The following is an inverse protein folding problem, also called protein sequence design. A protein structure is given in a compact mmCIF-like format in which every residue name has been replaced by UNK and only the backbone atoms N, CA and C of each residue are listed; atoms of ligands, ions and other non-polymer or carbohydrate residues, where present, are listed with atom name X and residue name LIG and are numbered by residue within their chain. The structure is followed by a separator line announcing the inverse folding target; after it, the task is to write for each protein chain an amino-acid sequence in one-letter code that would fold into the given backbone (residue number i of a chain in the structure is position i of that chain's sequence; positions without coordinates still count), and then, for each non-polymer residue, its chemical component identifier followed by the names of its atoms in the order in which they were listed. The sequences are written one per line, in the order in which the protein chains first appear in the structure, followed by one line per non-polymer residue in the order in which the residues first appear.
data_IF_607835941418
#
_entry.id   IF_607835941418
#
_cell.length_a   1.000
_cell.length_b   1.000
_cell.length_c   1.000
_cell.angle_alpha   90.00
_cell.angle_beta   90.00
_cell.angle_gamma   90.00
#
_symmetry.space_group_name_H-M   'P 1'
#
loop_
_entity.id
_entity.type
_entity.pdbx_description
1 polymer ?
#
# COMPACT_ATOMS: atom_id res chain seq x y z
N UNK A 1 -13.38 -0.22 -17.33
CA UNK A 1 -14.79 -0.18 -16.69
C UNK A 1 -15.22 -0.04 -15.68
N UNK A 2 -14.28 0.16 -14.57
CA UNK A 2 -14.41 0.46 -13.13
C UNK A 2 -14.76 1.75 -12.93
N UNK A 3 -13.63 2.46 -13.18
CA UNK A 3 -12.73 3.47 -13.02
C UNK A 3 -13.70 4.47 -14.06
N UNK A 4 -14.68 3.93 -14.82
CA UNK A 4 -15.68 4.92 -16.19
C UNK A 4 -16.61 5.20 -14.63
N UNK A 5 -16.96 4.35 -14.18
CA UNK A 5 -17.89 3.96 -13.34
C UNK A 5 -18.09 5.28 -12.11
N UNK A 6 -17.24 5.58 -11.67
CA UNK A 6 -16.69 6.43 -10.68
C UNK A 6 -17.19 7.75 -11.18
N UNK A 7 -16.92 7.94 -12.27
CA UNK A 7 -17.02 9.49 -12.52
C UNK A 7 -18.09 9.52 -13.73
N UNK A 8 -18.98 8.89 -14.21
CA UNK A 8 -20.15 9.04 -15.25
C UNK A 8 -21.77 9.07 -14.18
N UNK A 9 -22.64 10.16 -14.68
CA UNK A 9 -22.48 10.94 -15.72
C UNK A 9 -22.60 12.88 -15.23
N UNK A 10 -21.45 13.45 -15.37
CA UNK A 10 -21.25 14.96 -15.72
C UNK A 10 -22.14 15.07 -17.09
N UNK A 11 -23.94 15.35 -17.30
CA UNK A 11 -24.27 16.15 -18.19
C UNK A 11 -24.62 17.55 -17.49
N UNK A 12 -23.58 18.11 -18.33
CA UNK A 12 -23.75 19.67 -17.87
C UNK A 12 -22.17 20.16 -17.78
N UNK A 13 -21.39 20.52 -18.76
CA UNK A 13 -20.71 22.06 -18.81
C UNK A 13 -19.57 21.07 -19.49
N UNK A 14 -19.17 21.94 -20.91
CA UNK A 14 -18.20 21.75 -21.91
C UNK A 14 -17.05 21.62 -21.34
N UNK A 15 -16.08 22.01 -20.47
CA UNK A 15 -15.32 21.93 -19.59
C UNK A 15 -14.60 20.29 -19.45
N UNK A 16 -15.37 19.99 -19.13
CA UNK A 16 -15.59 18.84 -17.65
C UNK A 16 -14.89 17.63 -18.67
N UNK A 17 -15.59 17.89 -20.03
CA UNK A 17 -15.22 16.19 -20.78
C UNK A 17 -13.33 16.31 -21.01
N UNK A 18 -12.75 17.07 -20.82
CA UNK A 18 -11.27 17.18 -21.14
C UNK A 18 -10.21 16.12 -20.32
N UNK A 19 -10.35 16.36 -18.83
CA UNK A 19 -9.84 15.70 -18.30
C UNK A 19 -10.41 14.43 -18.22
N UNK A 20 -11.68 14.22 -18.62
CA UNK A 20 -12.12 12.28 -18.23
C UNK A 20 -11.34 11.73 -19.47
N UNK A 21 -11.60 12.49 -20.68
CA UNK A 21 -10.52 12.17 -22.15
C UNK A 21 -9.46 11.43 -21.47
N UNK A 22 -8.74 12.64 -20.98
CA UNK A 22 -7.03 12.06 -20.39
C UNK A 22 -6.85 10.80 -19.73
N UNK A 23 -7.84 10.37 -19.47
CA UNK A 23 -7.68 9.07 -18.80
C UNK A 23 -8.71 7.59 -19.44
N UNK A 24 -9.29 8.16 -20.58
CA UNK A 24 -9.93 7.20 -21.35
C UNK A 24 -8.63 7.01 -22.37
N UNK A 25 -7.66 7.70 -22.81
CA UNK A 25 -6.39 7.94 -23.61
C UNK A 25 -5.47 6.61 -22.60
N UNK A 26 -5.39 6.28 -21.50
CA UNK A 26 -5.07 5.09 -20.81
C UNK A 26 -5.00 3.87 -21.09
N UNK A 27 -6.39 3.90 -21.47
CA UNK A 27 -7.05 2.67 -21.25
C UNK A 27 -7.94 2.04 -22.64
N UNK A 28 -7.75 2.67 -23.84
CA UNK A 28 -7.35 2.38 -24.92
C UNK A 28 -6.22 2.37 -25.35
N UNK A 29 -5.25 1.22 -26.06
CA UNK A 29 -4.28 1.34 -26.69
C UNK A 29 -5.07 1.52 -28.19
N UNK A 30 -4.74 2.80 -28.20
CA UNK A 30 -4.92 3.13 -29.60
C UNK A 30 -3.92 4.56 -29.94
N UNK A 31 -2.61 3.82 -31.17
CA UNK A 31 -1.34 4.37 -30.76
C UNK A 31 -1.35 5.98 -31.53
N UNK A 32 -2.28 6.79 -31.31
CA UNK A 32 -1.90 8.37 -31.27
C UNK A 32 -2.54 9.90 -30.54
N UNK A 33 -2.55 9.04 -29.19
CA UNK A 33 -2.60 10.01 -28.16
C UNK A 33 -1.54 9.89 -26.72
N UNK A 34 -0.13 10.33 -26.35
CA UNK A 34 0.40 10.27 -25.18
C UNK A 34 0.05 10.88 -23.97
N UNK A 35 -0.73 9.80 -22.91
CA UNK A 35 -1.33 9.92 -21.78
C UNK A 35 -0.46 11.12 -20.74
N UNK A 36 0.62 11.38 -21.24
CA UNK A 36 1.63 12.39 -20.43
C UNK A 36 1.20 13.54 -21.17
N UNK A 37 0.89 13.69 -22.30
CA UNK A 37 0.36 14.68 -22.78
C UNK A 37 -0.61 15.35 -22.74
N UNK A 38 -1.69 14.21 -22.47
CA UNK A 38 -2.96 14.65 -21.91
C UNK A 38 -3.19 14.96 -20.36
N UNK A 39 -2.02 14.17 -19.58
CA UNK A 39 -1.86 14.92 -18.50
C UNK A 39 -1.28 16.50 -18.05
N UNK A 40 -0.01 16.74 -19.18
CA UNK A 40 0.35 17.72 -18.47
C UNK A 40 -0.49 18.94 -18.77
N UNK A 41 -1.47 18.56 -20.50
CA UNK A 41 -2.35 19.37 -20.35
C UNK A 41 -3.75 19.99 -19.23
N UNK A 42 -4.09 18.91 -18.82
CA UNK A 42 -4.81 18.84 -18.20
C UNK A 42 -4.01 19.98 -16.67
N UNK A 43 -2.76 19.90 -16.44
CA UNK A 43 -2.19 20.51 -15.74
C UNK A 43 -1.99 21.90 -15.41
N UNK A 44 -2.58 22.22 -17.28
CA UNK A 44 -2.59 23.54 -17.23
C UNK A 44 -4.25 24.48 -16.93
N UNK A 45 -4.70 23.67 -16.54
CA UNK A 45 -6.41 24.03 -15.42
C UNK A 45 -6.27 24.15 -14.11
N UNK A 46 -5.05 23.61 -13.63
CA UNK A 46 -4.87 22.80 -12.50
C UNK A 46 -5.29 24.23 -11.04
N UNK A 47 -4.69 25.27 -11.49
CA UNK A 47 -5.38 26.68 -10.50
C UNK A 47 -6.61 27.17 -10.66
N UNK A 48 -6.98 26.61 -11.43
CA UNK A 48 -8.72 26.49 -11.75
C UNK A 48 -9.13 26.08 -11.53
N UNK A 49 -8.88 24.91 -11.11
CA UNK A 49 -9.61 23.51 -10.40
C UNK A 49 -9.78 23.75 -8.93
N UNK A 50 -8.25 24.29 -8.25
CA UNK A 50 -7.77 24.68 -6.89
C UNK A 50 -8.51 25.74 -6.13
N UNK A 51 -8.83 26.82 -7.24
CA UNK A 51 -9.37 27.67 -7.04
C UNK A 51 -11.22 27.58 -6.83
N UNK A 52 -11.72 26.04 -7.40
CA UNK A 52 -13.01 25.79 -7.09
C UNK A 52 -13.52 25.01 -5.99
N UNK A 53 -14.10 25.36 -4.83
CA UNK A 53 -14.31 24.06 -3.97
C UNK A 53 -15.65 23.26 -3.92
N UNK A 54 -15.46 22.25 -5.37
CA UNK A 54 -16.78 21.48 -6.12
C UNK A 54 -16.58 20.22 -5.87
N UNK A 55 -17.70 19.81 -5.82
CA UNK A 55 -17.15 18.13 -6.18
C UNK A 55 -16.56 17.72 -7.21
N UNK A 56 -16.78 18.21 -8.57
CA UNK A 56 -15.87 18.22 -9.88
C UNK A 56 -14.51 18.49 -10.00
N UNK A 57 -14.05 19.51 -8.79
CA UNK A 57 -12.84 20.03 -8.23
C UNK A 57 -11.72 18.76 -7.76
N UNK A 58 -12.56 18.41 -6.87
CA UNK A 58 -11.96 16.85 -6.24
C UNK A 58 -12.36 15.77 -7.23
N UNK A 59 -12.86 15.97 -7.62
CA UNK A 59 -13.06 14.46 -9.01
C UNK A 59 -11.87 14.39 -9.55
N UNK A 60 -11.64 16.25 -9.87
CA UNK A 60 -10.44 16.62 -10.85
C UNK A 60 -8.81 16.05 -10.18
N UNK A 61 -8.81 16.38 -9.02
CA UNK A 61 -7.82 16.12 -7.67
C UNK A 61 -7.44 14.73 -8.08
N UNK A 62 -8.73 13.88 -7.49
CA UNK A 62 -8.72 12.32 -7.47
C UNK A 62 -8.02 11.65 -8.69
N UNK A 63 -8.48 12.00 -10.22
CA UNK A 63 -8.04 11.74 -10.92
C UNK A 63 -6.21 11.91 -11.26
N UNK A 64 -5.50 13.27 -10.60
CA UNK A 64 -4.83 13.76 -10.99
C UNK A 64 -3.78 12.43 -10.10
N UNK A 65 -4.27 12.45 -8.96
CA UNK A 65 -3.41 11.65 -7.95
C UNK A 65 -3.64 10.22 -8.22
N UNK A 66 -4.45 9.62 -8.76
CA UNK A 66 -4.58 8.22 -9.52
C UNK A 66 -3.32 7.95 -10.62
N UNK A 67 -3.83 8.98 -11.53
CA UNK A 67 -2.31 9.18 -12.57
C UNK A 67 -1.27 9.19 -11.72
N UNK A 68 -0.70 9.85 -11.33
CA UNK A 68 0.87 10.08 -10.32
C UNK A 68 0.93 8.58 -10.00
N UNK A 69 0.15 7.89 -8.98
CA UNK A 69 0.43 6.44 -8.57
C UNK A 69 0.96 5.55 -10.13
N UNK A 70 0.91 5.81 -11.04
CA UNK A 70 1.22 5.28 -12.04
C UNK A 70 2.53 5.35 -13.10
N UNK A 71 2.64 7.18 -12.26
CA UNK A 71 3.43 7.51 -13.78
C UNK A 71 5.04 8.29 -12.41
N UNK A 72 6.40 8.00 -12.89
CA UNK A 72 7.16 8.44 -12.56
C UNK A 72 6.94 10.26 -12.39
N UNK A 73 6.23 10.31 -13.03
CA UNK A 73 5.80 12.14 -13.47
C UNK A 73 4.72 12.55 -12.80
N UNK A 74 4.96 13.42 -11.88
CA UNK A 74 3.40 14.10 -11.36
C UNK A 74 3.77 14.70 -10.11
N UNK A 75 3.25 15.25 -9.63
CA UNK A 75 2.58 15.71 -8.12
C UNK A 75 2.85 14.64 -7.16
N UNK A 76 3.31 14.27 -5.87
CA UNK A 76 2.99 13.75 -4.42
C UNK A 76 1.33 12.79 -4.53
N UNK A 77 1.26 11.85 -4.74
CA UNK A 77 -0.18 11.39 -4.63
C UNK A 77 -1.19 11.83 -3.04
N UNK A 78 0.23 12.03 -2.20
CA UNK A 78 -0.07 12.27 -0.78
C UNK A 78 -0.40 13.81 -0.76
N UNK A 79 0.20 14.53 -1.80
CA UNK A 79 -0.30 16.19 -1.47
C UNK A 79 -1.41 16.16 -2.14
N UNK A 80 -1.83 15.29 -3.25
CA UNK A 80 -2.77 15.98 -4.03
C UNK A 80 -4.32 14.81 -3.37
N UNK A 81 -4.69 13.96 -2.95
CA UNK A 81 -5.41 13.29 -2.06
C UNK A 81 -5.23 14.20 -0.84
N UNK A 82 -4.26 14.54 0.01
CA UNK A 82 -4.18 15.57 0.99
C UNK A 82 -5.41 16.54 0.81
N UNK A 83 -4.80 17.13 -0.97
CA UNK A 83 -5.99 18.72 -1.42
C UNK A 83 -7.26 18.04 -1.26
N UNK A 84 -7.30 17.08 -1.72
CA UNK A 84 -8.97 16.57 -2.17
C UNK A 84 -9.63 16.21 -0.80
N UNK A 85 -8.96 15.85 0.11
CA UNK A 85 -9.45 15.35 1.78
C UNK A 85 -9.64 17.14 2.15
N UNK A 86 -8.78 17.79 1.95
CA UNK A 86 -8.85 19.03 2.88
C UNK A 86 -10.59 19.85 2.04
N UNK A 87 -10.80 19.35 0.59
CA UNK A 87 -11.74 20.26 -0.07
C UNK A 87 -12.97 18.97 0.52
N UNK A 88 -13.15 18.15 0.68
CA UNK A 88 -14.03 16.77 1.29
C UNK A 88 -14.54 17.99 2.68
N UNK A 89 -13.13 18.27 3.61
CA UNK A 89 -13.74 18.73 5.12
C UNK A 89 -14.27 19.91 4.78
N UNK A 90 -13.77 20.75 3.75
CA UNK A 90 -14.37 21.94 3.88
C UNK A 90 -15.48 21.84 3.38
N UNK A 91 -15.87 21.17 2.37
CA UNK A 91 -17.56 20.61 1.87
C UNK A 91 -18.42 20.11 3.30
N UNK A 92 -17.76 19.54 4.35
CA UNK A 92 -18.81 18.78 5.14
C UNK A 92 -18.96 17.40 4.97
N UNK A 93 -18.24 17.30 4.06
CA UNK A 93 -18.46 15.33 3.04
C UNK A 93 -17.92 14.42 4.46
N UNK A 94 -17.06 14.79 5.25
CA UNK A 94 -16.76 13.55 6.23
C UNK A 94 -17.94 13.86 7.20
N UNK A 95 -18.92 14.61 6.93
CA UNK A 95 -20.39 14.57 8.12
C UNK A 95 -21.23 13.71 7.42
N UNK A 96 -21.84 13.44 8.41
CA UNK A 96 -23.50 12.68 8.23
C UNK A 96 -24.75 13.52 7.68
N UNK A 97 -25.23 12.89 6.20
CA UNK A 97 -25.73 13.98 5.45
C UNK A 97 -26.97 14.37 6.51
N UNK A 98 -27.68 13.54 7.47
CA UNK A 98 -28.91 13.48 7.89
C UNK A 98 -28.86 14.36 8.86
N UNK A 99 -27.81 14.36 9.46
CA UNK A 99 -27.30 15.29 10.67
C UNK A 99 -26.73 16.94 10.17
N UNK A 100 -26.68 16.95 9.49
CA UNK A 100 -26.44 18.58 8.92
C UNK A 100 -27.45 19.01 7.83
N UNK A 101 -28.56 18.36 7.82
CA UNK A 101 -29.84 18.69 7.13
C UNK A 101 -29.60 18.60 5.83
N UNK A 102 -28.85 18.44 5.00
CA UNK A 102 -28.09 19.20 3.64
C UNK A 102 -29.41 18.88 2.68
N UNK A 103 -29.83 19.64 2.15
CA UNK A 103 -31.33 19.01 0.95
C UNK A 103 -30.42 19.11 -0.72
N UNK A 104 -30.41 17.86 -1.10
CA UNK A 104 -29.65 17.94 -2.54
C UNK A 104 -30.38 16.84 -2.86
N UNK A 105 -29.91 16.52 -4.41
CA UNK A 105 -30.69 15.04 -4.74
C UNK A 105 -29.85 14.18 -4.69
N UNK A 106 -30.51 12.77 -4.49
CA UNK A 106 -29.62 11.51 -4.38
C UNK A 106 -28.64 11.16 -4.79
N UNK A 107 -28.32 11.21 -6.31
CA UNK A 107 -27.05 11.48 -6.98
C UNK A 107 -25.79 12.24 -6.24
N UNK A 108 -26.09 13.43 -6.23
CA UNK A 108 -25.42 14.06 -5.66
C UNK A 108 -24.97 13.91 -4.18
N UNK A 109 -26.18 13.30 -3.44
CA UNK A 109 -25.52 12.70 -1.78
C UNK A 109 -24.62 11.69 -2.08
N UNK A 110 -24.82 10.61 -2.92
CA UNK A 110 -24.21 9.47 -2.84
C UNK A 110 -22.73 10.00 -3.82
N UNK A 111 -22.90 11.01 -4.48
CA UNK A 111 -21.26 11.47 -5.20
C UNK A 111 -20.50 11.59 -3.78
N UNK A 112 -21.22 12.80 -3.43
CA UNK A 112 -20.21 13.30 -2.17
C UNK A 112 -19.60 12.14 -1.11
N UNK A 113 -20.29 11.23 -0.80
CA UNK A 113 -19.87 9.92 0.30
C UNK A 113 -18.76 9.21 -0.82
N UNK A 114 -18.57 8.83 -2.22
CA UNK A 114 -17.85 8.54 -3.24
C UNK A 114 -16.69 8.96 -2.99
N UNK A 115 -16.73 10.50 -3.62
CA UNK A 115 -15.64 10.69 -3.53
C UNK A 115 -14.76 11.40 -1.95
N UNK A 116 -15.76 11.34 -1.19
CA UNK A 116 -15.31 11.42 0.39
C UNK A 116 -14.02 10.62 0.80
N UNK A 117 -14.66 8.68 0.34
CA UNK A 117 -14.41 7.64 0.96
C UNK A 117 -12.69 7.31 -0.04
N UNK A 118 -12.83 7.99 -1.36
CA UNK A 118 -11.99 8.13 -2.51
C UNK A 118 -10.74 8.67 -1.96
N UNK A 119 -11.19 9.92 -1.64
CA UNK A 119 -10.28 10.71 -1.33
C UNK A 119 -9.31 10.51 0.35
N UNK A 120 -10.06 10.05 0.78
CA UNK A 120 -10.03 9.44 2.05
C UNK A 120 -8.54 7.88 2.47
N UNK A 121 -9.18 7.46 1.12
CA UNK A 121 -8.87 5.53 1.18
C UNK A 121 -7.22 6.27 0.33
N UNK A 122 -7.17 7.18 -0.28
CA UNK A 122 -5.97 7.64 -1.07
C UNK A 122 -4.75 8.12 -0.10
N UNK A 123 -5.36 9.20 0.81
CA UNK A 123 -4.31 9.49 1.93
C UNK A 123 -4.39 9.02 2.73
N UNK A 124 -5.03 8.18 3.16
CA UNK A 124 -4.82 7.43 4.28
C UNK A 124 -3.69 6.34 3.83
N UNK A 125 -3.51 5.74 2.37
CA UNK A 125 -2.78 4.57 1.86
C UNK A 125 -1.31 5.43 1.76
N UNK A 126 -1.15 6.28 1.24
CA UNK A 126 -0.32 7.56 0.79
C UNK A 126 0.41 7.87 2.60
N UNK A 127 -0.42 8.45 3.15
CA UNK A 127 0.27 8.40 4.65
C UNK A 127 0.87 7.53 5.15
N UNK A 128 0.20 6.24 5.38
CA UNK A 128 0.99 4.72 5.48
C UNK A 128 2.43 4.40 4.55
N UNK A 129 2.56 4.56 3.85
CA UNK A 129 3.49 4.35 3.03
C UNK A 129 4.43 4.88 3.10
N UNK A 130 4.42 6.42 3.03
CA UNK A 130 5.49 7.34 3.31
C UNK A 130 5.49 7.75 4.97
N UNK A 131 5.17 6.65 6.12
CA UNK A 131 5.22 7.11 7.28
C UNK A 131 4.57 8.00 7.79
N UNK A 132 3.85 8.89 7.70
CA UNK A 132 3.50 10.13 7.42
C UNK A 132 1.85 10.05 8.59
N UNK A 133 1.64 11.06 9.15
CA UNK A 133 0.56 11.43 10.25
C UNK A 133 -0.65 11.28 8.93
N UNK A 134 -1.72 10.96 9.75
CA UNK A 134 -2.77 10.40 8.95
C UNK A 134 -3.63 11.91 9.04
N UNK A 135 -4.13 12.68 7.72
CA UNK A 135 -4.45 13.94 7.48
C UNK A 135 -5.78 14.05 8.69
N UNK A 136 -6.50 13.32 8.38
CA UNK A 136 -7.99 13.27 8.61
C UNK A 136 -8.10 11.68 9.90
N UNK A 137 -8.23 12.21 11.31
CA UNK A 137 -8.54 10.84 12.22
C UNK A 137 -9.81 10.50 11.65
N UNK A 138 -9.63 8.81 11.92
CA UNK A 138 -11.15 7.95 11.46
C UNK A 138 -12.49 8.28 12.59
N UNK A 139 -11.82 8.46 13.60
CA UNK A 139 -12.92 9.26 15.13
C UNK A 139 -13.72 10.47 14.48
N UNK A 140 -13.27 11.62 13.49
CA UNK A 140 -13.61 12.70 13.14
C UNK A 140 -14.53 12.35 11.85
N UNK A 141 -14.81 11.31 11.12
CA UNK A 141 -15.54 10.71 10.39
C UNK A 141 -16.71 10.02 10.98
N UNK A 142 -18.41 10.66 10.40
CA UNK A 142 -19.65 9.90 10.08
C UNK A 142 -19.83 9.84 9.27
N UNK A 143 -19.39 10.25 8.31
CA UNK A 143 -20.30 9.77 6.84
C UNK A 143 -19.96 8.54 6.67
N UNK A 144 -21.55 8.31 6.25
CA UNK A 144 -21.80 6.49 5.85
C UNK A 144 -20.89 6.39 4.72
N UNK A 145 -20.69 4.71 4.39
CA UNK A 145 -20.23 4.20 3.12
C UNK A 145 -21.63 4.83 1.67
N UNK A 146 -21.18 4.64 0.71
CA UNK A 146 -21.70 4.45 -0.45
C UNK A 146 -22.58 3.42 -0.09
N UNK A 147 -23.75 3.35 -0.92
CA UNK A 147 -24.82 2.09 -1.04
C UNK A 147 -24.06 1.51 -2.10
N UNK A 148 -24.27 -0.07 -1.80
CA UNK A 148 -23.71 -1.17 -2.51
C UNK A 148 -25.23 -1.09 -3.60
N UNK A 149 -25.34 -0.75 -4.83
CA UNK A 149 -25.63 -0.37 -5.78
C UNK A 149 -25.04 -0.26 -6.98
N UNK A 150 -25.52 -0.67 -8.07
CA UNK A 150 -25.12 -0.29 -9.29
C UNK A 150 -25.47 1.16 -9.87
N UNK A 151 -24.37 1.48 -10.38
CA UNK A 151 -24.38 2.76 -10.61
C UNK A 151 -26.03 3.45 -11.72
N UNK A 152 -26.31 2.25 -12.46
CA UNK A 152 -27.14 2.50 -13.62
C UNK A 152 -28.47 2.75 -12.77
N UNK A 153 -28.42 2.26 -11.51
CA UNK A 153 -29.95 2.65 -10.02
C UNK A 153 -29.66 3.64 -9.70
N UNK A 154 -28.90 4.40 -9.43
CA UNK A 154 -28.91 5.80 -8.98
C UNK A 154 -29.25 6.87 -10.12
N UNK A 155 -29.69 7.63 -9.86
CA UNK A 155 -30.72 8.82 -10.05
C UNK A 155 -30.66 9.97 -9.08
N UNK A 156 -30.76 10.89 -10.27
CA UNK A 156 -31.70 12.65 -9.27
C UNK A 156 -32.97 12.25 -8.36
N UNK A 157 -33.84 11.12 -9.05
CA UNK A 157 -35.15 11.38 -8.27
C UNK A 157 -35.11 10.21 -7.25
N UNK A 158 -33.92 9.62 -7.69
CA UNK A 158 -33.98 8.00 -5.98
C UNK A 158 -33.24 6.97 -6.72
N UNK A 159 -33.44 5.86 -5.94
CA UNK A 159 -32.59 4.82 -6.19
C UNK A 159 -33.53 4.05 -6.60
N UNK A 160 -33.14 3.02 -7.88
CA UNK A 160 -34.29 1.90 -8.58
C UNK A 160 -33.68 0.30 -7.90
N UNK A 161 -34.52 0.24 -7.09
CA UNK A 161 -34.05 -1.44 -6.23
C UNK A 161 -33.84 -0.54 -4.94
N UNK A 162 -33.59 -2.14 -4.20
CA UNK A 162 -33.12 -2.17 -2.84
C UNK A 162 -31.79 -2.32 -3.42
N UNK A 163 -30.56 -1.70 -1.91
CA UNK A 163 -29.33 -1.60 -1.53
C UNK A 163 -28.80 -3.42 -1.89
N UNK A 164 -28.16 -3.93 -2.36
CA UNK A 164 -27.43 -5.14 -2.23
C UNK A 164 -27.82 -5.73 -1.19
N UNK A 165 -28.48 -6.94 -1.06
CA UNK A 165 -28.87 -8.00 0.16
C UNK A 165 -27.35 -8.42 0.64
N UNK A 166 -27.35 -9.69 1.99
CA UNK A 166 -26.09 -9.96 2.05
C UNK A 166 -26.69 -11.57 1.43
N UNK A 167 -24.81 -11.50 0.79
CA UNK A 167 -25.22 -12.59 0.23
C UNK A 167 -25.65 -12.83 -1.53
N UNK A 168 -26.05 -11.43 -1.80
CA UNK A 168 -26.86 -10.86 -3.12
C UNK A 168 -25.45 -10.79 -4.09
N UNK A 169 -25.48 -11.13 -5.53
CA UNK A 169 -24.51 -10.32 -6.42
C UNK A 169 -23.68 -8.94 -6.57
N UNK A 170 -22.71 -9.28 -6.86
CA UNK A 170 -21.44 -7.73 -6.55
C UNK A 170 -22.25 -6.95 -8.01
N UNK A 171 -22.24 -5.93 -7.01
CA UNK A 171 -22.30 -4.82 -7.61
C UNK A 171 -21.16 -3.97 -8.52
N UNK A 172 -21.59 -2.92 -8.87
CA UNK A 172 -20.00 -1.96 -9.37
C UNK A 172 -20.10 -1.17 -8.19
N UNK A 173 -20.00 -0.94 -7.10
CA UNK A 173 -19.84 -0.23 -5.75
C UNK A 173 -19.04 -1.74 -4.63
N UNK A 174 -19.45 -2.88 -4.61
CA UNK A 174 -19.07 -3.66 -3.76
C UNK A 174 -17.78 -3.81 -3.08
N UNK A 175 -16.70 -3.65 -4.63
CA UNK A 175 -14.94 -4.09 -4.16
C UNK A 175 -14.43 -2.91 -3.64
N UNK A 176 -15.42 -1.49 -3.98
CA UNK A 176 -15.08 0.06 -3.50
C UNK A 176 -14.72 0.24 -2.33
N UNK A 177 -16.64 -0.77 -2.08
CA UNK A 177 -16.53 -0.44 -0.17
C UNK A 177 -16.09 -1.19 0.34
N UNK A 178 -15.32 -2.37 0.10
CA UNK A 178 -14.58 -3.58 0.56
C UNK A 178 -13.29 -3.05 0.70
N UNK A 179 -12.79 -1.99 -0.02
CA UNK A 179 -11.46 -1.48 -0.12
C UNK A 179 -11.39 -0.29 0.67
N UNK A 180 -12.77 0.75 1.34
CA UNK A 180 -12.54 1.31 1.96
C UNK A 180 -13.17 1.10 3.03
N UNK A 181 -13.40 0.07 3.63
CA UNK A 181 -13.26 -0.77 5.15
C UNK A 181 -11.72 -1.09 5.34
N UNK A 182 -11.32 -1.43 4.50
CA UNK A 182 -9.56 -1.74 5.08
C UNK A 182 -9.08 -0.59 5.38
N UNK A 183 -9.12 0.13 4.90
CA UNK A 183 -8.96 1.73 4.87
C UNK A 183 -8.94 2.12 6.49
N UNK A 184 -10.64 1.92 6.92
CA UNK A 184 -10.67 2.21 8.57
C UNK A 184 -10.00 1.31 9.52
N UNK A 185 -9.55 -0.09 9.15
CA UNK A 185 -8.87 -0.82 9.70
C UNK A 185 -7.02 -0.20 10.08
N UNK A 186 -6.91 -0.01 8.52
CA UNK A 186 -5.32 1.23 8.56
C UNK A 186 -5.34 1.83 9.48
N UNK A 187 -6.78 2.80 9.50
CA UNK A 187 -6.59 4.22 10.44
C UNK A 187 -6.86 3.93 11.65
N UNK A 188 -7.35 2.86 12.10
CA UNK A 188 -7.66 2.54 13.97
C UNK A 188 -6.05 1.74 14.13
N UNK A 189 -5.20 0.85 13.00
CA UNK A 189 -3.60 0.41 13.40
C UNK A 189 -3.34 1.67 13.86
N UNK A 190 -3.19 2.46 13.01
CA UNK A 190 -1.96 3.97 13.13
C UNK A 190 -2.80 4.17 14.17
N UNK A 191 -3.94 4.91 14.61
CA UNK A 191 -4.16 5.30 15.69
C UNK A 191 -3.98 4.84 17.47
N UNK A 192 -4.21 3.24 16.82
CA UNK A 192 -3.49 2.68 18.56
C UNK A 192 -1.94 2.29 18.32
N UNK A 193 -1.21 2.30 16.98
CA UNK A 193 0.04 1.45 17.28
C UNK A 193 0.92 2.79 17.15
N UNK A 194 0.75 3.28 16.28
CA UNK A 194 1.55 4.53 15.55
C UNK A 194 1.85 6.00 16.39
N UNK A 195 0.50 6.53 16.50
CA UNK A 195 -0.02 7.60 17.42
C UNK A 195 0.91 7.98 18.07
N UNK A 196 1.29 9.16 18.57
CA UNK A 196 2.15 9.37 20.07
C UNK A 196 1.47 9.49 21.14
N UNK A 197 0.21 9.66 21.11
CA UNK A 197 -0.46 9.59 21.85
C UNK A 197 -0.78 7.82 22.07
N UNK A 198 -1.01 7.05 22.09
CA UNK A 198 -0.82 5.64 21.82
C UNK A 198 -0.20 4.74 22.26
N UNK A 199 1.72 5.34 22.44
CA UNK A 199 2.56 5.09 22.85
C UNK A 199 2.95 4.79 23.88
N UNK A 200 2.10 6.45 24.55
CA UNK A 200 2.67 7.22 25.84
C UNK A 200 1.83 5.77 26.98
N UNK A 201 0.74 4.95 27.19
CA UNK A 201 -0.16 5.02 27.93
C UNK A 201 -0.97 3.63 28.50
N UNK A 202 -0.28 3.04 27.28
CA UNK A 202 -0.91 1.55 27.16
C UNK A 202 0.19 -0.11 28.02
N UNK A 203 -0.59 -0.42 28.82
CA UNK A 203 0.18 -1.54 29.56
C UNK A 203 0.15 -2.78 28.09
N UNK A 204 1.42 -3.63 28.50
CA UNK A 204 1.44 -4.24 27.49
C UNK A 204 0.22 -5.42 27.00
N UNK A 205 -0.66 -5.74 28.33
CA UNK A 205 -1.74 -6.67 28.19
C UNK A 205 -2.54 -5.83 27.03
N UNK A 206 -2.55 -4.26 27.22
CA UNK A 206 -3.77 -3.73 26.78
C UNK A 206 -3.57 -3.38 24.95
N UNK A 207 -2.16 -3.46 24.77
CA UNK A 207 -1.51 -3.22 23.97
C UNK A 207 -1.65 -4.65 22.77
N UNK A 208 -1.82 -5.64 23.44
CA UNK A 208 -1.87 -6.82 22.92
C UNK A 208 -3.31 -7.24 22.51
N UNK A 209 -3.97 -7.22 23.41
CA UNK A 209 -5.50 -6.65 23.04
C UNK A 209 -5.76 -5.77 22.31
N UNK A 210 -5.70 -5.08 21.84
CA UNK A 210 -5.87 -4.45 20.61
C UNK A 210 -5.50 -4.49 19.19
N UNK A 211 -4.05 -5.06 19.31
CA UNK A 211 -3.83 -5.89 18.40
C UNK A 211 -3.88 -7.46 18.28
N UNK A 212 -4.62 -8.12 18.37
CA UNK A 212 -5.54 -9.15 18.36
C UNK A 212 -6.86 -8.63 18.15
N UNK A 213 -7.06 -7.85 18.35
CA UNK A 213 -9.06 -7.24 18.08
C UNK A 213 -9.26 -7.11 16.86
N UNK A 214 -7.70 -6.30 15.93
CA UNK A 214 -7.19 -5.65 14.83
C UNK A 214 -7.18 -6.71 14.19
N UNK A 215 -6.31 -8.16 14.81
CA UNK A 215 -5.98 -8.81 13.96
C UNK A 215 -7.44 -9.26 13.01
N UNK A 216 -8.15 -10.03 14.43
CA UNK A 216 -9.56 -10.25 14.15
C UNK A 216 -10.22 -9.87 12.94
N UNK A 217 -10.14 -8.68 13.00
CA UNK A 217 -11.27 -7.41 12.24
C UNK A 217 -10.24 -7.59 10.74
N UNK A 218 -8.96 -7.92 10.73
CA UNK A 218 -8.60 -7.67 9.42
C UNK A 218 -9.23 -9.27 8.95
N UNK A 219 -9.30 -10.52 9.84
CA UNK A 219 -9.69 -11.96 9.32
C UNK A 219 -10.94 -11.36 8.93
N UNK A 220 -11.81 -11.00 9.70
CA UNK A 220 -13.16 -10.86 9.16
C UNK A 220 -13.35 -10.30 7.45
N UNK A 221 -12.18 -8.87 7.58
CA UNK A 221 -12.31 -8.08 6.48
C UNK A 221 -12.06 -9.17 4.98
N UNK A 222 -10.80 -10.40 5.22
CA UNK A 222 -10.68 -11.05 4.25
C UNK A 222 -11.59 -11.98 3.80
N UNK A 223 -12.38 -12.65 4.87
CA UNK A 223 -13.73 -13.79 4.90
C UNK A 223 -14.83 -13.13 4.19
N UNK A 224 -14.77 -11.90 4.04
CA UNK A 224 -15.55 -11.08 3.42
C UNK A 224 -15.42 -10.45 2.38
N UNK A 225 -14.38 -10.89 1.52
CA UNK A 225 -13.68 -10.58 0.56
C UNK A 225 -14.96 -10.73 -0.78
N UNK A 226 -15.68 -10.24 -2.02
CA UNK A 226 -16.68 -10.11 -3.15
C UNK A 226 -15.89 -10.93 -4.35
N UNK A 227 -16.51 -11.96 -4.34
CA UNK A 227 -16.21 -12.47 -5.25
C UNK A 227 -15.62 -11.94 -6.56
N UNK A 228 -14.61 -12.70 -7.24
CA UNK A 228 -13.66 -11.57 -9.15
C UNK A 228 -15.25 -11.45 -9.77
N UNK A 229 -15.06 -10.04 -10.53
CA UNK A 229 -16.25 -9.89 -11.56
C UNK A 229 -15.95 -10.40 -12.53
N UNK A 230 -16.78 -11.12 -12.99
CA UNK A 230 -16.60 -11.76 -14.85
C UNK A 230 -16.26 -10.50 -15.76
N UNK A 231 -14.94 -10.77 -16.42
CA UNK A 231 -14.42 -9.97 -17.08
C UNK A 231 -14.77 -10.40 -18.79
N UNK A 232 -15.02 -9.68 -19.98
CA UNK A 232 -15.15 -10.22 -21.41
C UNK A 232 -13.87 -10.68 -21.88
N UNK A 233 -12.20 -9.99 -20.76
CA UNK A 233 -11.11 -10.20 -21.21
C UNK A 233 -10.52 -9.91 -20.25
N UNK A 234 -9.00 -10.03 -20.85
CA UNK A 234 -7.30 -10.05 -19.89
C UNK A 234 -7.88 -8.59 -19.09
N UNK A 235 -8.05 -9.08 -17.54
CA UNK A 235 -7.73 -7.70 -16.59
C UNK A 235 -6.41 -6.83 -16.33
N UNK A 236 -7.14 -5.22 -16.98
CA UNK A 236 -5.53 -4.06 -17.31
C UNK A 236 -5.40 -3.59 -15.90
N UNK A 237 -6.28 -4.05 -14.72
CA UNK A 237 -5.96 -3.51 -13.40
C UNK A 237 -5.85 -4.44 -12.17
N UNK A 238 -5.33 -4.46 -11.24
CA UNK A 238 -5.19 -4.93 -9.82
C UNK A 238 -6.82 -5.13 -9.26
N UNK A 239 -7.56 -4.17 -8.93
CA UNK A 239 -8.86 -3.72 -8.77
C UNK A 239 -9.84 -4.89 -8.94
N UNK A 240 -10.46 -5.28 -8.07
CA UNK A 240 -11.20 -6.42 -7.78
C UNK A 240 -10.59 -7.60 -8.19
N UNK A 241 -9.26 -7.73 -8.07
CA UNK A 241 -8.77 -9.09 -8.32
C UNK A 241 -8.46 -9.83 -6.61
N UNK A 242 -8.47 -11.28 -6.57
CA UNK A 242 -8.05 -12.29 -5.38
C UNK A 242 -6.51 -11.83 -4.97
N UNK A 243 -5.85 -11.54 -5.56
CA UNK A 243 -4.23 -11.72 -5.68
C UNK A 243 -3.99 -10.06 -4.82
N UNK A 244 -5.11 -9.16 -5.09
CA UNK A 244 -4.98 -7.67 -5.03
C UNK A 244 -5.27 -7.58 -3.55
N UNK A 245 -6.58 -8.72 -3.15
CA UNK A 245 -6.80 -8.54 -1.87
C UNK A 245 -5.86 -9.17 -0.84
N UNK A 246 -5.31 -10.46 -0.93
CA UNK A 246 -4.15 -11.24 -0.20
C UNK A 246 -2.98 -10.34 -0.39
N UNK A 247 -2.33 -9.65 -1.07
CA UNK A 247 -1.45 -8.11 -1.04
C UNK A 247 -1.53 -7.34 0.08
N UNK A 248 -2.98 -6.51 -0.01
CA UNK A 248 -3.73 -5.97 0.84
C UNK A 248 -4.00 -6.67 2.45
N UNK A 249 -4.21 -7.80 2.02
CA UNK A 249 -4.10 -8.59 3.56
C UNK A 249 -3.52 -8.90 4.58
N UNK A 250 -1.77 -9.06 3.70
CA UNK A 250 -0.49 -9.54 3.92
C UNK A 250 0.32 -8.44 4.34
N UNK A 251 0.16 -7.67 3.83
CA UNK A 251 0.58 -6.04 3.89
C UNK A 251 0.07 -5.17 5.33
N UNK A 252 -1.57 -5.19 5.53
CA UNK A 252 -2.09 -4.77 6.92
C UNK A 252 -1.15 -5.63 7.57
N UNK A 253 -1.23 -7.11 7.77
CA UNK A 253 -0.17 -8.26 8.63
C UNK A 253 1.25 -7.34 9.11
N UNK A 254 1.52 -7.23 7.84
CA UNK A 254 3.32 -6.52 8.09
C UNK A 254 2.70 -4.83 9.17
N UNK A 255 2.12 -4.55 8.48
CA UNK A 255 1.48 -3.18 9.12
C UNK A 255 1.22 -3.22 10.52
N UNK A 256 0.36 -4.46 10.87
CA UNK A 256 -0.32 -4.28 12.50
C UNK A 256 1.06 -4.32 13.11
N UNK A 257 1.85 -5.52 13.14
CA UNK A 257 3.22 -6.20 13.70
C UNK A 257 3.99 -5.27 13.90
N UNK A 258 4.39 -4.96 12.98
CA UNK A 258 5.93 -3.85 12.76
C UNK A 258 5.83 -3.22 14.03
N UNK A 259 5.11 -2.71 14.34
CA UNK A 259 5.19 -1.96 16.16
C UNK A 259 5.49 -2.64 17.24
N UNK A 260 5.92 -4.27 17.02
CA UNK A 260 6.55 -5.75 17.81
C UNK A 260 7.92 -5.26 17.37
N UNK A 261 7.54 -5.79 15.89
CA UNK A 261 9.26 -6.33 15.30
C UNK A 261 10.50 -5.34 15.58
N UNK A 262 9.94 -3.70 15.74
CA UNK A 262 10.91 -2.86 16.01
C UNK A 262 11.24 -2.41 17.32
N UNK A 263 10.29 -2.83 18.43
CA UNK A 263 10.16 -2.10 19.67
C UNK A 263 11.32 -3.59 20.44
N UNK A 264 11.76 -4.32 19.74
CA UNK A 264 12.88 -5.74 20.45
C UNK A 264 12.61 -6.11 21.99
N UNK A 265 11.78 -5.75 22.42
CA UNK A 265 11.34 -6.07 24.06
C UNK A 265 10.09 -6.80 23.60
N UNK A 266 10.26 -8.76 24.38
CA UNK A 266 9.09 -9.80 24.56
C UNK A 266 8.19 -9.94 23.59
N UNK A 267 8.85 -9.67 22.09
CA UNK A 267 7.87 -10.00 21.05
C UNK A 267 7.74 -11.78 20.83
N UNK A 268 6.56 -12.15 20.86
CA UNK A 268 6.40 -13.89 20.74
C UNK A 268 7.07 -14.25 19.18
N UNK A 269 7.64 -15.15 19.44
CA UNK A 269 8.41 -16.44 17.57
C UNK A 269 7.25 -16.18 16.69
N UNK A 270 5.96 -16.55 17.15
CA UNK A 270 4.94 -16.61 16.57
C UNK A 270 4.86 -15.22 15.51
N UNK A 271 5.13 -14.05 16.05
CA UNK A 271 4.90 -13.20 15.25
C UNK A 271 6.08 -12.84 14.13
N UNK A 272 6.99 -13.36 14.75
CA UNK A 272 8.02 -12.98 13.47
C UNK A 272 7.85 -13.89 12.61
N UNK A 273 7.74 -15.42 12.52
CA UNK A 273 7.16 -16.46 12.07
C UNK A 273 6.16 -15.97 10.77
N UNK A 274 4.84 -15.09 11.60
CA UNK A 274 3.34 -14.77 10.81
C UNK A 274 4.21 -13.47 9.94
N UNK A 275 4.96 -12.76 10.10
CA UNK A 275 5.79 -11.73 9.14
C UNK A 275 6.30 -12.48 8.30
N UNK A 276 6.97 -13.39 8.45
CA UNK A 276 7.93 -13.91 7.18
C UNK A 276 7.22 -14.21 6.45
N UNK A 277 5.73 -15.25 6.96
CA UNK A 277 5.37 -16.01 5.89
C UNK A 277 4.34 -14.57 5.29
N UNK A 278 3.84 -13.86 5.56
CA UNK A 278 3.27 -12.68 5.10
C UNK A 278 4.05 -12.04 4.53
N UNK A 279 5.30 -11.46 4.03
CA UNK A 279 6.28 -11.28 3.17
C UNK A 279 6.40 -12.23 1.96
N UNK A 280 6.38 -13.32 2.45
CA UNK A 280 6.32 -14.03 0.98
C UNK A 280 5.57 -14.15 0.22
N UNK A 281 4.25 -14.43 1.27
CA UNK A 281 2.93 -14.61 0.59
C UNK A 281 2.61 -12.94 -0.05
N UNK A 282 3.37 -11.67 -0.07
CA UNK A 282 3.40 -10.76 -0.71
C UNK A 282 3.95 -10.51 -2.11
N UNK A 283 5.27 -10.82 -1.40
CA UNK A 283 5.85 -10.94 -3.36
C UNK A 283 5.29 -12.45 -4.47
N UNK A 284 4.85 -13.73 -3.76
CA UNK A 284 4.25 -14.16 -4.62
C UNK A 284 3.29 -14.14 -5.04
N UNK A 285 2.03 -13.15 -4.66
CA UNK A 285 0.90 -12.76 -5.06
C UNK A 285 1.67 -11.73 -5.97
N UNK A 286 2.28 -10.32 -5.78
CA UNK A 286 2.51 -9.65 -6.89
C UNK A 286 3.34 -10.45 -7.96
N UNK A 287 4.01 -11.40 -7.80
CA UNK A 287 4.57 -12.03 -9.23
C UNK A 287 3.06 -12.36 -9.86
N UNK A 288 2.03 -13.13 -9.09
CA UNK A 288 1.21 -13.57 -10.09
C UNK A 288 -0.09 -12.74 -10.53
N UNK A 289 0.39 -11.07 -10.20
CA UNK A 289 -0.48 -9.85 -10.93
C UNK A 289 0.47 -9.84 -11.89
N UNK A 290 1.64 -9.77 -11.88
CA UNK A 290 2.21 -8.92 -12.63
C UNK A 290 2.89 -9.56 -13.88
N UNK A 291 3.46 -10.94 -13.42
CA UNK A 291 4.57 -11.61 -14.48
C UNK A 291 3.16 -11.99 -15.49
N UNK A 292 3.82 -11.96 -16.85
CA UNK A 292 2.92 -12.27 -17.72
C UNK A 292 1.47 -11.44 -18.36
N UNK A 293 1.44 -10.34 -17.41
CA UNK A 293 0.06 -9.89 -17.35
C UNK A 293 0.19 -8.28 -17.90
N UNK A 294 -1.01 -7.58 -18.31
CA UNK A 294 -0.65 -6.40 -19.19
C UNK A 294 -1.23 -5.18 -17.84
N UNK A 295 -0.57 -5.61 -16.61
CA UNK A 295 -1.12 -4.53 -15.40
C UNK A 295 0.34 -4.00 -15.56
N UNK A 296 0.41 -2.24 -15.32
CA UNK A 296 1.48 -1.70 -14.89
C UNK A 296 1.47 -1.69 -13.40
N UNK A 297 2.94 -1.71 -13.06
CA UNK A 297 3.16 -1.60 -11.96
C UNK A 297 2.71 -0.39 -11.29
N UNK A 298 2.72 -0.05 -9.60
CA UNK A 298 2.22 1.13 -9.49
C UNK A 298 3.72 1.39 -7.60
N UNK A 299 4.20 2.72 -7.99
CA UNK A 299 4.73 3.23 -6.49
C UNK A 299 4.42 2.44 -5.55
N UNK A 300 3.65 2.00 -5.26
CA UNK A 300 2.67 1.84 -4.34
C UNK A 300 3.34 0.16 -4.35
N UNK A 301 3.18 -0.06 -5.48
CA UNK A 301 3.78 -2.22 -5.61
C UNK A 301 5.08 -2.29 -5.13
N UNK A 302 6.18 -0.97 -5.72
CA UNK A 302 7.14 -1.16 -5.58
C UNK A 302 8.10 -1.28 -4.18
N UNK A 303 6.99 -0.20 -3.22
CA UNK A 303 7.42 -0.32 -1.45
C UNK A 303 6.96 -0.96 -1.07
N UNK A 304 5.60 -2.18 -1.05
CA UNK A 304 4.97 -3.33 -0.93
C UNK A 304 5.96 -4.19 -1.13
N UNK A 305 6.23 -4.70 -1.75
CA UNK A 305 7.49 -5.73 -2.28
C UNK A 305 8.86 -4.97 -1.61
N UNK A 306 9.40 -4.16 -1.57
CA UNK A 306 10.79 -3.51 -0.84
C UNK A 306 10.77 -4.18 0.72
N UNK A 307 9.34 -3.29 1.26
CA UNK A 307 9.40 -3.97 2.94
C UNK A 307 8.61 -5.44 3.31
N UNK A 308 8.37 -5.89 2.54
CA UNK A 308 8.29 -7.30 2.27
C UNK A 308 9.56 -8.08 2.01
N UNK A 309 10.22 -7.69 1.21
CA UNK A 309 11.64 -7.95 1.65
C UNK A 309 12.72 -7.63 2.77
N UNK A 310 12.40 -6.25 2.85
CA UNK A 310 13.17 -6.03 4.07
C UNK A 310 12.59 -6.82 5.75
N UNK A 311 11.30 -6.84 5.71
CA UNK A 311 10.48 -7.86 6.63
C UNK A 311 11.18 -9.28 6.78
N UNK A 312 11.13 -10.08 6.20
CA UNK A 312 11.93 -11.30 5.72
C UNK A 312 13.31 -11.80 6.05
N UNK A 313 14.08 -10.09 5.50
CA UNK A 313 15.32 -10.56 5.94
C UNK A 313 15.78 -10.18 7.49
N UNK A 314 14.69 -9.09 7.86
CA UNK A 314 14.75 -8.99 9.41
C UNK A 314 14.22 -9.71 10.40
N UNK A 315 13.39 -10.67 9.95
CA UNK A 315 12.63 -11.49 10.68
C UNK A 315 13.94 -12.87 10.46
N UNK A 316 14.20 -12.92 9.74
CA UNK A 316 15.94 -14.38 9.64
C UNK A 316 16.81 -13.64 10.38
N UNK A 317 17.13 -12.44 10.61
CA UNK A 317 18.21 -11.73 11.42
C UNK A 317 18.41 -11.53 12.87
N UNK A 318 16.93 -11.36 13.64
CA UNK A 318 16.35 -11.46 14.55
C UNK A 318 15.48 -12.40 15.50
N UNK A 319 14.94 -13.31 14.87
CA UNK A 319 14.59 -14.67 15.20
C UNK A 319 15.32 -15.87 14.92
N UNK A 320 15.55 -16.97 16.31
CA UNK A 320 16.06 -17.89 16.34
C UNK A 320 15.33 -18.79 15.80
N UNK A 321 14.21 -18.76 16.50
CA UNK A 321 12.75 -19.72 15.73
C UNK A 321 12.60 -19.85 13.95
N UNK A 322 12.43 -18.24 14.04
CA UNK A 322 12.39 -18.35 12.16
C UNK A 322 13.71 -18.73 11.33
N UNK A 323 15.20 -18.72 12.01
CA UNK A 323 15.89 -19.05 11.42
C UNK A 323 15.83 -20.81 11.00
N UNK A 324 15.55 -21.26 12.68
CA UNK A 324 15.23 -23.09 12.46
C UNK A 324 13.98 -23.52 11.91
N UNK A 325 13.33 -22.77 11.84
CA UNK A 325 11.67 -23.14 10.63
C UNK A 325 12.20 -22.82 9.36
N UNK A 326 13.39 -22.15 9.20
CA UNK A 326 13.73 -21.55 7.32
C UNK A 326 13.95 -22.68 6.78
N UNK A 327 13.45 -23.13 5.13
CA UNK A 327 14.29 -24.18 4.60
C UNK A 327 14.80 -22.88 3.36
N UNK A 328 15.72 -23.24 3.17
CA UNK A 328 17.02 -22.20 1.99
C UNK A 328 16.23 -22.47 0.46
N UNK A 329 16.00 -23.18 0.31
CA UNK A 329 15.03 -23.27 -0.72
C UNK A 329 13.74 -22.39 -0.92
N UNK A 330 13.24 -22.32 0.27
CA UNK A 330 12.14 -21.40 0.14
C UNK A 330 12.69 -19.96 0.52
N UNK A 331 13.94 -19.70 1.17
CA UNK A 331 14.12 -18.70 1.24
C UNK A 331 14.84 -17.97 0.08
N UNK A 332 15.28 -18.74 0.13
CA UNK A 332 15.99 -18.71 -1.78
C UNK A 332 14.98 -18.40 -3.34
N UNK A 333 13.87 -18.63 -2.72
CA UNK A 333 12.85 -18.86 -3.35
C UNK A 333 12.23 -17.34 -3.46
N UNK A 334 12.08 -17.07 -2.21
CA UNK A 334 11.49 -15.97 -2.18
C UNK A 334 12.38 -14.44 -2.20
N UNK A 335 13.75 -14.53 -1.84
CA UNK A 335 14.50 -13.21 -2.40
C UNK A 335 14.48 -13.32 -3.41
N UNK A 336 14.76 -14.39 -4.19
CA UNK A 336 14.69 -14.35 -6.37
C UNK A 336 13.35 -13.33 -6.34
N UNK A 337 12.39 -14.35 -5.98
CA UNK A 337 11.00 -13.39 -6.64
C UNK A 337 10.97 -11.85 -6.53
N UNK A 338 11.20 -11.57 -5.04
CA UNK A 338 11.75 -10.06 -4.38
C UNK A 338 12.41 -9.17 -5.71
N UNK A 339 13.39 -9.72 -5.72
CA UNK A 339 14.96 -9.39 -6.49
C UNK A 339 14.21 -9.02 -8.02
N UNK A 340 13.53 -10.04 -8.41
CA UNK A 340 13.51 -10.44 -9.72
C UNK A 340 12.63 -9.21 -10.30
N UNK A 341 11.25 -9.01 -8.95
CA UNK A 341 10.05 -7.88 -9.17
C UNK A 341 10.90 -6.18 -8.96
N UNK A 342 12.07 -6.80 -8.38
CA UNK A 342 12.15 -4.90 -7.97
C UNK A 342 13.31 -4.52 -9.35
N UNK A 343 13.85 -5.39 -9.75
CA UNK A 343 14.93 -5.86 -11.43
C UNK A 343 13.76 -5.16 -12.33
N UNK A 344 12.58 -5.82 -12.20
CA UNK A 344 11.44 -5.54 -13.50
C UNK A 344 11.04 -4.19 -13.40
N UNK A 345 10.85 -3.64 -12.14
CA UNK A 345 10.43 -2.39 -11.97
C UNK A 345 11.62 -1.11 -12.59
N UNK A 346 12.62 -1.86 -11.43
CA UNK A 346 13.99 -0.58 -12.25
C UNK A 346 14.17 -0.27 -13.84
N UNK A 347 14.19 -1.74 -14.40
CA UNK A 347 14.03 -1.63 -16.05
C UNK A 347 13.13 -0.32 -16.15
N UNK A 348 12.15 -0.12 -15.98
CA UNK A 348 10.90 0.11 -16.04
C UNK A 348 10.97 2.14 -15.59
N UNK A 349 11.47 2.18 -14.19
CA UNK A 349 12.23 3.55 -13.98
C UNK A 349 13.09 3.71 -13.03
N UNK A 350 13.98 4.18 -13.24
CA UNK A 350 15.42 4.66 -12.93
C UNK A 350 15.35 4.43 -11.61
N UNK A 351 14.41 6.00 -10.82
CA UNK A 351 14.34 5.66 -9.38
C UNK A 351 13.64 4.29 -8.79
N UNK A 352 13.69 3.05 -8.72
CA UNK A 352 13.45 1.80 -8.32
C UNK A 352 14.63 1.33 -8.51
N UNK A 353 15.98 1.71 -8.91
CA UNK A 353 17.02 1.05 -9.18
C UNK A 353 17.93 0.73 -7.89
N UNK A 354 17.60 2.00 -6.96
CA UNK A 354 18.57 1.65 -5.28
C UNK A 354 17.65 0.74 -4.32
N UNK A 355 16.56 0.37 -5.10
CA UNK A 355 15.84 -0.39 -4.16
C UNK A 355 15.96 -1.95 -4.26
N UNK A 356 16.36 -2.37 -5.85
CA UNK A 356 16.62 -3.13 -6.29
C UNK A 356 18.07 -3.54 -5.59
N UNK A 357 19.26 -2.59 -5.80
CA UNK A 357 20.71 -2.86 -5.27
C UNK A 357 20.55 -3.11 -4.02
N UNK A 358 19.97 -2.40 -2.81
CA UNK A 358 19.93 -2.54 -1.75
C UNK A 358 19.54 -4.01 -1.17
N UNK A 359 18.39 -3.95 -1.75
CA UNK A 359 18.12 -5.36 -1.94
C UNK A 359 18.64 -6.78 -1.95
N UNK A 360 19.32 -6.65 -2.99
CA UNK A 360 20.06 -7.74 -3.73
C UNK A 360 21.18 -7.96 -2.32
N UNK A 361 22.04 -6.86 -2.40
CA UNK A 361 23.32 -6.37 -1.47
C UNK A 361 22.95 -7.41 0.07
N UNK A 362 22.00 -7.31 0.50
CA UNK A 362 21.00 -7.49 1.85
C UNK A 362 20.96 -9.10 2.11
N UNK A 363 20.35 -9.21 0.71
CA UNK A 363 19.72 -10.75 0.68
C UNK A 363 20.69 -11.62 0.05
N UNK A 364 22.33 -11.16 -0.52
CA UNK A 364 23.15 -11.88 -0.83
C UNK A 364 23.39 -12.49 0.62
N UNK A 365 23.89 -11.61 1.45
CA UNK A 365 24.68 -11.71 2.66
C UNK A 365 23.66 -12.46 3.54
N UNK A 366 22.37 -12.36 3.56
CA UNK A 366 21.33 -13.34 4.09
C UNK A 366 21.77 -14.61 3.63
N UNK A 367 21.57 -15.27 2.63
CA UNK A 367 21.76 -16.23 2.08
C UNK A 367 23.39 -16.92 2.37
N UNK A 368 24.12 -16.30 2.40
CA UNK A 368 25.67 -16.24 2.80
C UNK A 368 25.45 -17.04 4.16
N UNK A 369 25.11 -16.72 5.33
CA UNK A 369 24.98 -16.66 6.29
C UNK A 369 24.42 -17.97 6.81
N UNK A 370 23.26 -17.89 6.04
CA UNK A 370 22.07 -19.34 6.18
C UNK A 370 23.03 -20.33 5.38
N UNK A 371 23.79 -20.51 4.84
CA UNK A 371 24.47 -21.65 4.18
C UNK A 371 25.60 -22.10 4.90
N UNK A 372 26.50 -20.90 5.82
CA UNK A 372 27.61 -21.28 6.43
C UNK A 372 27.67 -22.18 7.69
N UNK A 373 26.25 -21.66 8.27
CA UNK A 373 25.66 -22.19 9.45
C UNK A 373 25.01 -23.32 9.42
N UNK A 374 24.43 -24.34 8.07
CA UNK A 374 24.57 -25.23 7.51
C UNK A 374 25.48 -26.02 7.24
N UNK A 375 26.52 -25.78 6.99
CA UNK A 375 27.77 -26.58 6.72
C UNK A 375 28.97 -26.15 8.16
N UNK A 376 28.15 -26.02 9.25
CA UNK A 376 28.98 -26.36 10.25
C UNK A 376 28.53 -27.84 10.89
N UNK A 377 28.76 -28.79 10.18
CA UNK A 377 28.87 -29.99 10.37
C UNK A 377 30.23 -29.91 10.12
N UNK A 378 31.39 -30.86 10.64
CA UNK A 378 32.91 -30.30 11.06
C UNK A 378 33.39 -30.79 9.69
N UNK A 379 33.57 -30.03 8.71
CA UNK A 379 34.32 -30.31 6.99
C UNK A 379 35.26 -28.47 7.15
N UNK A 380 36.72 -29.16 7.60
CA UNK A 380 37.35 -28.04 7.29
C UNK A 380 37.87 -27.28 5.55
N UNK A 381 37.20 -26.69 5.31
CA UNK A 381 37.86 -25.85 3.87
C UNK A 381 37.23 -24.34 4.06
N UNK A 382 38.48 -23.34 3.93
CA UNK A 382 37.98 -22.58 3.52
C UNK A 382 37.45 -21.73 2.46
N UNK A 383 36.39 -21.14 2.23
CA UNK A 383 35.73 -20.37 0.89
C UNK A 383 36.17 -19.29 0.97
N UNK A 384 36.31 -19.03 -0.66
CA UNK A 384 37.03 -17.25 -0.42
C UNK A 384 35.43 -16.60 -0.11
N UNK A 385 35.87 -15.49 0.78
CA UNK A 385 34.83 -14.54 1.50
C UNK A 385 34.37 -13.91 -0.05
N UNK A 386 32.59 -13.96 0.17
CA UNK A 386 31.51 -13.05 -0.54
C UNK A 386 32.17 -11.84 -0.42
N UNK A 387 32.48 -10.94 -1.98
CA UNK A 387 33.11 -9.85 -2.05
C UNK A 387 31.60 -8.82 -1.64
N UNK A 388 32.22 -8.47 -0.12
CA UNK A 388 31.20 -7.44 0.87
C UNK A 388 31.00 -6.17 -0.05
N UNK A 389 29.38 -5.99 -0.20
CA UNK A 389 29.15 -4.22 -0.50
C UNK A 389 29.56 -3.53 0.36
N UNK A 390 30.64 -2.34 -0.39
CA UNK A 390 31.14 -1.17 0.63
C UNK A 390 30.18 -0.85 1.25
N UNK A 391 30.09 -0.08 2.19
CA UNK A 391 29.33 0.14 3.35
C UNK A 391 29.00 1.56 2.84
N UNK A 392 29.68 2.73 2.25
CA UNK A 392 29.50 3.88 1.16
C UNK A 392 28.09 3.58 0.33
N UNK A 393 28.24 2.66 -0.25
CA UNK A 393 26.94 2.07 -1.08
C UNK A 393 25.67 1.61 -0.52
N UNK A 394 25.64 1.14 0.06
CA UNK A 394 24.40 0.50 1.15
C UNK A 394 23.85 2.25 1.61
N UNK A 395 24.71 2.92 2.38
CA UNK A 395 24.23 4.17 2.94
C UNK A 395 23.50 4.97 2.08
N UNK A 396 24.33 5.50 0.54
CA UNK A 396 23.90 5.70 -0.65
C UNK A 396 22.48 5.89 -0.87
N UNK A 397 22.42 4.45 -0.85
CA UNK A 397 21.15 3.76 -1.70
C UNK A 397 20.34 3.42 -0.58
N UNK A 398 20.41 3.73 0.80
CA UNK A 398 19.35 3.87 1.64
C UNK A 398 19.32 5.58 1.43
N UNK A 399 19.88 6.67 1.26
CA UNK A 399 19.83 8.00 1.32
C UNK A 399 18.93 8.14 -0.31
N UNK A 400 19.49 7.49 -1.08
CA UNK A 400 18.60 8.10 -2.05
C UNK A 400 16.88 7.00 -2.41
N UNK A 401 16.75 6.37 -1.98
CA UNK A 401 15.56 6.37 -1.22
C UNK A 401 14.23 6.74 -0.82
N UNK A 402 15.64 7.42 0.52
CA UNK A 402 14.56 8.67 1.76
C UNK A 402 14.24 9.70 0.67
N UNK A 403 15.11 10.43 -0.05
CA UNK A 403 14.81 11.49 -1.19
C UNK A 403 13.89 11.34 -1.92
N UNK A 404 13.72 9.87 -3.02
CA UNK A 404 12.20 9.83 -3.44
C UNK A 404 11.12 9.80 -2.88
N UNK A 405 10.87 9.84 -1.70
CA UNK A 405 10.14 10.23 -0.65
C UNK A 405 9.89 9.12 -0.32
N UNK A 406 10.46 8.51 0.89
CA UNK A 406 10.42 7.26 2.08
C UNK A 406 10.83 8.26 3.23
N UNK A 407 10.02 8.84 4.13
CA UNK A 407 10.32 9.48 5.15
C UNK A 407 10.72 9.02 5.99
N UNK A 408 11.51 8.49 7.74
CA UNK A 408 11.39 8.14 9.07
C UNK A 408 10.77 6.99 9.14
N UNK A 409 9.55 6.56 8.98
CA UNK A 409 9.10 5.25 9.41
C UNK A 409 10.05 3.86 9.61
N UNK A 410 10.55 3.74 8.72
CA UNK A 410 11.30 2.61 7.93
C UNK A 410 12.82 2.67 8.01
N UNK A 411 13.34 3.95 8.32
CA UNK A 411 14.53 3.89 8.71
C UNK A 411 15.07 2.63 10.08
N UNK A 412 14.39 2.61 11.03
CA UNK A 412 14.34 2.05 12.15
C UNK A 412 14.70 0.04 11.52
N UNK A 413 13.60 -0.17 10.82
CA UNK A 413 14.40 -1.47 10.24
C UNK A 413 15.29 -1.50 9.44
N UNK A 414 15.62 -0.38 8.44
CA UNK A 414 16.66 -0.31 7.64
C UNK A 414 18.27 0.10 8.30
N UNK A 415 17.96 0.93 9.31
CA UNK A 415 19.12 1.19 10.03
C UNK A 415 19.84 0.05 11.27
N UNK A 416 18.49 -0.83 11.76
CA UNK A 416 18.82 -1.84 12.29
C UNK A 416 19.46 -2.67 11.62
N UNK A 417 18.89 -3.39 10.36
CA UNK A 417 19.58 -4.11 9.32
C UNK A 417 21.06 -3.68 8.77
N UNK A 418 21.48 -2.50 8.75
CA UNK A 418 22.55 -1.81 8.28
C UNK A 418 23.47 -1.61 9.60
N UNK A 419 23.09 -1.28 10.94
CA UNK A 419 23.96 -1.31 12.10
C UNK A 419 24.10 -3.13 12.18
N UNK A 420 23.56 -4.22 12.15
CA UNK A 420 23.66 -5.32 12.68
C UNK A 420 24.97 -5.76 11.25
N UNK A 421 24.86 -4.95 10.22
CA UNK A 421 25.79 -5.30 9.18
C UNK A 421 26.97 -4.45 9.70
N UNK A 422 27.36 -4.02 10.36
CA UNK A 422 28.46 -3.14 10.79
C UNK A 422 29.19 -3.79 11.95
N UNK A 423 28.21 -3.87 12.71
CA UNK A 423 29.20 -4.58 14.16
C UNK A 423 29.65 -5.74 13.76
N UNK A 424 29.50 -6.84 12.52
CA UNK A 424 30.00 -7.95 12.16
C UNK A 424 31.00 -7.67 10.92
N UNK A 425 31.92 -6.43 10.93
CA UNK A 425 32.57 -6.21 10.48
C UNK A 425 34.23 -5.49 11.48
N UNK A 426 34.00 -5.53 12.37
CA UNK A 426 35.21 -5.67 13.54
C UNK A 426 34.92 -7.01 14.17
N UNK A 427 35.95 -7.92 13.58
CA UNK A 427 36.56 -8.65 14.64
C UNK A 427 36.89 -8.18 16.16
N UNK A 428 35.77 -7.91 17.21
CA UNK A 428 36.12 -7.72 18.32
C UNK A 428 35.81 -9.49 19.05
N UNK A 429 36.72 -10.08 19.44
CA UNK A 429 36.60 -11.41 19.72
C UNK A 429 35.73 -11.88 21.28
N UNK A 430 34.35 -11.18 21.22
CA UNK A 430 33.61 -11.56 22.67
C UNK A 430 32.33 -11.76 21.59
N UNK A 431 32.18 -13.14 21.85
CA UNK A 431 30.93 -13.74 21.56
C UNK A 431 29.56 -12.80 22.71
N UNK A 432 28.84 -12.38 22.10
CA UNK A 432 27.67 -11.98 22.38
C UNK A 432 26.35 -12.50 22.47
N UNK A 433 26.88 -13.90 21.46
CA UNK A 433 25.78 -15.46 21.82
C UNK A 433 25.86 -16.63 22.77
N UNK A 434 26.46 -16.24 24.12
CA UNK A 434 25.59 -16.88 25.19
C UNK A 434 25.09 -15.98 26.55
N UNK A 435 23.99 -16.06 26.50
CA UNK A 435 23.45 -16.38 27.58
C UNK A 435 21.65 -17.13 27.17
#
# INVERSE_FOLDING_TARGET
MAWTTFLSPIRGSFANQKQVYAIGALLKSNKKSFPQQLYVSALLYIDHVLAKKSLESIQALLCCALFSIRSSMGPSVWNLSGLALRQCIELGYHRNVKKINLKTNLLRLELRKRVFWCAYQMDCASSVNLGLPLSLPIQEVDTEFPLDIDDSSITETGVEGPPRPPGGPVTTMSHALHQFRIRCIWARIYASIYSNSATQSHSDESYQAQVQSLRRELDEWMAATPPEPQRAGVPLTVFANTEDYKVTYNETILFLYRGQLTRRENVQDEVFLECMQAASDICQSCKRLYIGKPINYTWSTLHVIFLAGLTNLHCLWTSPAVRQAARIDSVSNSFTTCTMLLAIMAERWEGAAPYRDLFEALASRAMAMLVERKQHEPLSTSPAEPAIPNMEDLTQWAAQIADVGMPDAFGSLLSGLIGDYSLEGQESNDSLWEF
#
